data_IF_372036824395
#
_entry.id   IF_372036824395
#
_cell.length_a   1.000
_cell.length_b   1.000
_cell.length_c   1.000
_cell.angle_alpha   90.00
_cell.angle_beta   90.00
_cell.angle_gamma   90.00
#
_symmetry.space_group_name_H-M   'P 1'
#
loop_
_entity.id
_entity.type
_entity.pdbx_description
1 polymer ?
#
# COMPACT_ATOMS: atom_id res chain seq x y z
N UNK A 1 -31.71 -4.62 8.14
CA UNK A 1 -31.35 -5.62 9.33
C UNK A 1 -29.51 -5.71 9.68
N UNK A 2 -28.94 -5.76 8.53
CA UNK A 2 -26.91 -5.22 9.42
C UNK A 2 -27.15 -4.43 10.15
N UNK A 3 -27.77 -2.95 10.80
CA UNK A 3 -27.90 -2.29 11.50
C UNK A 3 -28.59 -1.98 12.74
N UNK A 4 -29.38 -3.33 12.74
CA UNK A 4 -30.05 -3.88 13.84
C UNK A 4 -29.16 -4.60 14.63
N UNK A 5 -28.58 -5.96 13.86
CA UNK A 5 -27.85 -6.67 14.25
C UNK A 5 -26.28 -5.76 14.94
N UNK A 6 -25.61 -5.38 14.01
CA UNK A 6 -24.32 -4.46 14.52
C UNK A 6 -24.65 -3.88 15.88
N UNK A 7 -26.21 -3.12 16.49
CA UNK A 7 -26.10 -2.42 17.44
C UNK A 7 -26.47 -3.04 18.63
N UNK A 8 -26.97 -4.55 18.65
CA UNK A 8 -26.99 -5.38 19.42
C UNK A 8 -26.04 -5.79 19.86
N UNK A 9 -24.65 -5.93 18.88
CA UNK A 9 -23.52 -6.86 19.29
C UNK A 9 -22.57 -5.71 19.73
N UNK A 10 -22.74 -4.53 19.65
CA UNK A 10 -21.61 -3.35 20.17
C UNK A 10 -22.26 -2.51 21.43
N UNK A 11 -23.98 -2.89 21.97
CA UNK A 11 -24.07 -2.82 22.77
C UNK A 11 -23.85 -3.32 24.18
N UNK A 12 -23.22 -4.60 24.19
CA UNK A 12 -21.86 -4.95 25.34
C UNK A 12 -20.99 -5.42 25.35
N UNK A 13 -19.65 -4.30 23.96
CA UNK A 13 -18.61 -3.92 24.09
C UNK A 13 -18.44 -3.00 24.95
N UNK A 14 -18.61 -2.91 25.95
CA UNK A 14 -17.53 -2.12 27.15
C UNK A 14 -16.49 -2.16 27.06
N UNK A 15 -15.75 -0.84 26.27
CA UNK A 15 -14.67 -0.64 25.35
C UNK A 15 -13.50 -0.42 26.79
N UNK A 16 -13.00 -1.60 27.58
CA UNK A 16 -12.46 -1.11 28.55
C UNK A 16 -10.78 -0.38 27.91
N UNK A 17 -11.24 0.75 28.75
CA UNK A 17 -10.33 1.70 27.97
C UNK A 17 -8.61 1.91 28.81
N UNK A 18 -8.69 0.25 29.70
CA UNK A 18 -7.46 0.29 29.94
C UNK A 18 -6.11 0.63 28.76
N UNK A 19 -5.46 2.38 29.44
CA UNK A 19 -4.17 1.87 28.86
C UNK A 19 -3.78 1.08 29.60
N UNK A 20 -3.84 0.26 28.36
CA UNK A 20 -2.80 -0.86 28.42
C UNK A 20 -1.10 -0.22 27.43
N UNK A 21 -0.53 0.33 28.06
CA UNK A 21 1.19 0.95 27.87
C UNK A 21 1.14 -0.30 27.42
N UNK A 22 1.78 -0.60 26.36
CA UNK A 22 2.58 -1.29 25.62
C UNK A 22 3.87 -1.13 26.40
N UNK A 23 4.57 -1.98 27.10
CA UNK A 23 5.92 -1.44 27.26
C UNK A 23 7.17 -2.45 26.05
N UNK A 24 7.47 -1.51 25.10
CA UNK A 24 9.10 -2.02 24.50
C UNK A 24 9.76 -2.90 25.29
N UNK A 25 9.96 -4.25 24.98
CA UNK A 25 10.87 -5.25 24.77
C UNK A 25 12.32 -4.19 26.39
N UNK A 26 12.19 -2.56 26.08
CA UNK A 26 13.76 -1.97 27.07
C UNK A 26 12.97 -1.34 28.01
N UNK A 27 11.94 -1.57 28.36
CA UNK A 27 11.00 -0.81 29.54
C UNK A 27 10.97 0.92 29.57
N UNK A 28 10.81 1.53 28.06
CA UNK A 28 10.83 2.69 27.51
C UNK A 28 9.05 2.90 27.16
N UNK A 29 8.62 3.33 28.36
CA UNK A 29 7.22 4.26 27.90
C UNK A 29 7.07 4.60 26.33
N UNK A 30 6.41 4.35 25.15
CA UNK A 30 6.14 4.94 24.08
C UNK A 30 5.63 5.98 24.01
N UNK A 31 6.81 7.27 23.79
CA UNK A 31 5.93 8.19 23.68
C UNK A 31 4.62 8.41 22.84
N UNK A 32 3.31 9.11 23.14
CA UNK A 32 2.43 9.40 22.32
C UNK A 32 2.19 10.48 21.76
N UNK A 33 2.10 10.69 20.29
CA UNK A 33 2.65 11.68 19.82
C UNK A 33 1.27 12.51 19.39
N UNK A 34 1.04 13.34 19.44
CA UNK A 34 -0.28 14.37 18.92
C UNK A 34 -0.05 14.72 17.53
N UNK A 35 -0.94 14.80 16.57
CA UNK A 35 -1.07 14.82 14.92
C UNK A 35 -0.24 16.08 14.70
N UNK A 36 -0.06 17.37 15.17
CA UNK A 36 0.68 18.19 15.13
C UNK A 36 2.27 18.01 15.18
N UNK A 37 2.62 16.99 16.61
CA UNK A 37 4.34 16.89 16.40
C UNK A 37 4.17 15.79 15.65
N UNK A 38 3.57 14.76 14.90
CA UNK A 38 3.97 13.78 13.87
C UNK A 38 3.98 14.59 13.06
N UNK A 39 3.32 15.77 12.47
CA UNK A 39 3.72 16.33 11.20
C UNK A 39 5.31 17.53 11.19
N UNK A 40 5.23 17.82 12.45
CA UNK A 40 6.61 17.98 12.70
C UNK A 40 8.15 17.06 12.45
N UNK A 41 7.67 15.63 12.40
CA UNK A 41 8.62 15.13 12.45
C UNK A 41 9.01 14.46 10.82
N UNK A 42 10.17 14.54 10.31
CA UNK A 42 10.81 14.47 8.74
C UNK A 42 10.53 12.69 8.95
N UNK A 43 11.01 12.30 10.12
CA UNK A 43 10.20 10.69 9.56
C UNK A 43 9.07 9.91 9.36
N UNK A 44 7.90 11.55 9.89
CA UNK A 44 6.90 10.78 8.98
C UNK A 44 6.91 11.25 7.22
N UNK A 45 7.37 12.29 6.84
CA UNK A 45 7.31 12.47 5.91
C UNK A 45 7.83 11.32 4.37
N UNK A 46 9.66 10.84 5.05
CA UNK A 46 10.06 9.86 4.33
C UNK A 46 8.86 8.41 4.08
N UNK A 47 8.44 8.05 5.86
CA UNK A 47 7.38 6.76 5.67
C UNK A 47 5.87 7.34 4.62
N UNK A 48 5.68 8.26 4.78
CA UNK A 48 4.52 8.26 3.61
C UNK A 48 5.11 8.01 2.20
N UNK A 49 6.35 8.76 1.70
CA UNK A 49 6.59 8.78 0.36
C UNK A 49 6.80 7.14 0.38
N UNK A 50 7.27 6.31 1.22
CA UNK A 50 7.62 5.02 0.99
C UNK A 50 6.37 4.12 0.72
N UNK A 51 5.09 4.72 1.55
CA UNK A 51 3.76 4.06 1.31
C UNK A 51 3.13 4.64 0.40
N UNK A 52 3.11 5.83 -0.13
CA UNK A 52 2.27 6.19 -1.01
C UNK A 52 2.95 5.93 -2.69
N UNK A 53 3.98 5.11 -2.99
CA UNK A 53 4.31 4.08 -4.32
C UNK A 53 3.30 3.38 -4.54
N UNK A 54 2.98 2.37 -3.63
CA UNK A 54 2.17 1.06 -4.19
C UNK A 54 0.34 2.19 -4.49
N UNK A 55 -0.07 3.15 -4.10
CA UNK A 55 -1.55 3.73 -4.55
C UNK A 55 -1.27 4.07 -5.59
N UNK A 56 -0.68 4.99 -5.84
CA UNK A 56 -0.64 6.03 -7.03
C UNK A 56 -0.09 4.85 -8.44
N UNK A 57 0.88 3.87 -8.20
CA UNK A 57 1.06 3.51 -9.30
C UNK A 57 0.08 2.35 -9.32
N UNK A 58 -0.66 1.26 -8.42
CA UNK A 58 -1.56 0.59 -8.59
C UNK A 58 -2.76 1.14 -9.50
N UNK A 59 -3.19 2.27 -9.22
CA UNK A 59 -4.24 3.19 -9.21
C UNK A 59 -4.12 3.45 -10.37
N UNK A 60 -2.98 3.70 -11.00
CA UNK A 60 -2.49 4.21 -12.54
C UNK A 60 -2.73 3.21 -13.25
N UNK A 61 -1.94 2.10 -13.24
CA UNK A 61 -1.89 0.48 -14.18
C UNK A 61 -3.47 0.44 -13.96
N UNK A 62 -4.23 0.38 -12.84
CA UNK A 62 -5.83 0.24 -13.44
C UNK A 62 -6.78 0.29 -14.03
N UNK A 63 -6.38 2.09 -13.88
CA UNK A 63 -7.46 2.76 -14.99
C UNK A 63 -6.97 2.91 -16.20
N UNK A 64 -5.56 2.83 -16.37
CA UNK A 64 -5.04 2.64 -18.03
C UNK A 64 -4.45 1.28 -18.26
N UNK A 65 -5.25 0.15 -17.58
CA UNK A 65 -5.19 -1.02 -18.17
C UNK A 65 -5.35 -1.43 -19.53
N UNK A 66 -5.99 -0.73 -19.99
CA UNK A 66 -6.26 -0.72 -21.61
C UNK A 66 -5.26 -0.49 -22.28
N UNK A 67 -4.59 0.64 -21.68
CA UNK A 67 -3.71 1.47 -22.92
C UNK A 67 -2.18 0.12 -22.44
N UNK A 68 -2.43 -0.55 -21.55
CA UNK A 68 -1.27 -1.29 -20.89
C UNK A 68 -1.36 -2.74 -22.09
N UNK A 69 -2.43 -3.20 -22.42
CA UNK A 69 -2.62 -4.25 -22.62
C UNK A 69 -2.72 -3.72 -24.26
N UNK A 70 -2.86 -2.72 -24.45
CA UNK A 70 -2.71 -2.31 -26.03
C UNK A 70 -1.38 -2.20 -26.78
N UNK A 71 -0.75 -1.58 -25.53
CA UNK A 71 1.38 -1.17 -25.60
C UNK A 71 1.91 -2.68 -26.03
N UNK A 72 1.24 -3.68 -24.83
CA UNK A 72 1.71 -4.67 -24.91
C UNK A 72 1.08 -6.19 -25.31
N UNK A 73 0.41 -5.68 -26.49
CA UNK A 73 -0.25 -6.33 -28.02
C UNK A 73 -0.76 -7.70 -26.64
N UNK A 74 -0.84 -7.82 -25.38
CA UNK A 74 -2.03 -8.61 -24.68
C UNK A 74 -3.25 -9.16 -25.38
N UNK A 75 -3.77 -10.04 -25.08
CA UNK A 75 -5.04 -10.88 -25.58
C UNK A 75 -5.68 -10.42 -24.88
N UNK A 76 -7.18 -10.53 -25.07
CA UNK A 76 -8.32 -9.76 -24.66
C UNK A 76 -8.81 -9.79 -23.14
N UNK A 77 -8.60 -11.31 -22.77
CA UNK A 77 -8.75 -11.75 -21.31
C UNK A 77 -7.41 -11.87 -20.41
N UNK A 78 -6.33 -11.55 -20.97
CA UNK A 78 -5.14 -11.41 -20.06
C UNK A 78 -5.30 -10.80 -18.73
N UNK A 79 -5.29 -9.40 -18.88
CA UNK A 79 -5.66 -8.75 -17.78
C UNK A 79 -6.85 -9.44 -16.47
N UNK A 80 -8.05 -9.40 -17.24
CA UNK A 80 -8.88 -9.98 -16.28
C UNK A 80 -8.51 -11.03 -15.15
N UNK A 81 -7.83 -12.15 -16.24
CA UNK A 81 -6.76 -13.41 -15.30
C UNK A 81 -6.10 -12.95 -14.51
N UNK A 82 -4.97 -11.81 -14.97
CA UNK A 82 -4.41 -11.24 -14.28
C UNK A 82 -4.80 -10.78 -12.73
N UNK A 83 -5.79 -10.07 -12.98
CA UNK A 83 -6.77 -9.69 -11.34
C UNK A 83 -6.68 -11.08 -10.51
N UNK A 84 -7.19 -12.01 -11.14
CA UNK A 84 -7.15 -13.10 -10.30
C UNK A 84 -5.93 -13.37 -9.44
N UNK A 85 -4.79 -13.39 -10.49
CA UNK A 85 -3.04 -13.44 -9.49
C UNK A 85 -3.28 -12.58 -8.83
N UNK A 86 -3.45 -10.89 -9.08
CA UNK A 86 -3.42 -9.82 -7.66
C UNK A 86 -4.36 -10.02 -6.49
N UNK A 87 -5.65 -10.39 -6.76
CA UNK A 87 -6.25 -10.89 -5.63
C UNK A 87 -5.99 -11.56 -4.54
N UNK A 88 -5.80 -13.13 -5.32
CA UNK A 88 -5.26 -14.55 -4.83
C UNK A 88 -4.31 -14.01 -4.02
N UNK A 89 -2.83 -13.62 -4.56
CA UNK A 89 -1.62 -13.45 -4.13
C UNK A 89 -1.84 -12.10 -2.89
N UNK A 90 -2.14 -11.13 -2.94
CA UNK A 90 -2.80 -10.07 -1.55
C UNK A 90 -3.15 -10.46 -1.06
N UNK A 91 -4.62 -11.31 -0.96
CA UNK A 91 -5.17 -11.91 0.37
C UNK A 91 -4.68 -13.24 0.84
N UNK A 92 -3.30 -14.24 0.30
CA UNK A 92 -2.14 -14.31 0.70
C UNK A 92 -1.14 -13.42 1.62
N UNK A 93 -0.83 -12.63 0.84
CA UNK A 93 0.16 -11.81 1.40
C UNK A 93 0.02 -11.31 2.39
N UNK A 94 -1.67 -10.81 2.54
CA UNK A 94 -2.19 -9.99 3.73
C UNK A 94 -1.97 -10.87 5.00
N UNK A 95 -2.39 -12.29 4.94
CA UNK A 95 -2.35 -13.21 5.96
C UNK A 95 -0.92 -13.68 6.22
N UNK A 96 -0.07 -14.27 5.52
CA UNK A 96 1.38 -13.63 5.75
C UNK A 96 2.16 -12.33 6.43
N UNK A 97 1.61 -11.26 6.22
CA UNK A 97 2.11 -10.16 6.56
C UNK A 97 1.72 -10.18 8.14
N UNK A 98 0.73 -10.70 8.59
CA UNK A 98 0.17 -10.27 9.84
C UNK A 98 1.34 -11.47 10.63
N UNK A 99 2.00 -12.49 10.39
CA UNK A 99 2.45 -13.43 11.09
C UNK A 99 4.20 -12.78 10.83
N UNK A 100 4.61 -11.86 9.92
CA UNK A 100 5.77 -11.47 9.57
C UNK A 100 5.46 -9.99 10.71
N UNK A 101 4.65 -9.34 11.05
CA UNK A 101 4.84 -8.40 11.78
C UNK A 101 5.03 -8.64 13.44
N UNK A 102 4.06 -10.00 13.26
CA UNK A 102 4.86 -10.32 15.20
C UNK A 102 6.54 -10.85 15.13
N UNK A 103 6.52 -11.43 13.87
CA UNK A 103 8.07 -11.75 13.83
C UNK A 103 9.18 -10.63 13.99
N UNK A 104 9.04 -9.56 12.81
CA UNK A 104 10.13 -8.83 12.63
C UNK A 104 9.66 -7.07 12.67
N UNK A 105 8.86 -6.59 13.60
CA UNK A 105 8.77 -5.23 13.75
C UNK A 105 8.14 -4.62 12.43
N UNK A 106 7.16 -3.42 12.64
CA UNK A 106 6.29 -3.08 11.10
C UNK A 106 7.72 -2.40 10.50
N UNK A 107 8.44 -1.79 11.31
CA UNK A 107 8.90 -0.67 11.01
C UNK A 107 10.59 -1.40 9.73
N UNK A 108 10.60 -2.48 9.91
CA UNK A 108 11.77 -2.98 9.19
C UNK A 108 11.24 -3.67 7.92
N UNK A 109 9.64 -4.21 8.11
CA UNK A 109 9.06 -4.74 6.88
C UNK A 109 8.95 -3.86 6.22
N UNK A 110 8.56 -2.38 6.37
CA UNK A 110 8.21 -0.82 5.31
C UNK A 110 9.37 -1.00 4.87
N UNK A 111 10.71 -1.05 4.65
CA UNK A 111 11.45 -1.06 3.99
C UNK A 111 11.59 -1.75 3.14
N UNK A 112 11.06 -3.19 3.12
CA UNK A 112 11.07 -3.82 2.04
C UNK A 112 9.48 -4.42 0.99
N UNK A 113 9.02 -3.35 1.55
CA UNK A 113 7.54 -3.55 1.19
C UNK A 113 7.06 -3.49 -0.32
N UNK A 114 7.88 -2.29 -0.82
CA UNK A 114 7.87 -1.87 -2.23
C UNK A 114 9.03 -2.96 -3.07
N UNK A 115 9.66 -3.37 -2.69
CA UNK A 115 10.27 -4.22 -3.89
C UNK A 115 9.82 -5.44 -4.24
N UNK A 116 8.64 -6.34 -4.39
CA UNK A 116 7.66 -6.70 -4.96
C UNK A 116 6.89 -5.66 -6.13
N UNK A 117 6.75 -4.70 -6.04
CA UNK A 117 5.99 -3.26 -6.58
C UNK A 117 7.69 -3.33 -7.62
N UNK A 118 8.40 -2.94 -7.20
CA UNK A 118 9.96 -2.83 -8.38
C UNK A 118 10.31 -3.72 -9.16
N UNK A 119 10.35 -5.55 -8.76
CA UNK A 119 10.46 -6.27 -9.84
C UNK A 119 9.07 -6.02 -10.55
N UNK A 120 8.19 -6.04 -10.37
CA UNK A 120 6.74 -5.67 -10.90
C UNK A 120 6.73 -4.57 -12.08
N UNK A 121 7.58 -3.59 -11.70
CA UNK A 121 8.03 -2.09 -12.60
C UNK A 121 9.03 -2.92 -13.74
N UNK A 122 9.72 -3.30 -13.06
CA UNK A 122 10.77 -4.40 -13.94
C UNK A 122 10.54 -5.46 -14.86
N UNK A 123 9.59 -6.26 -14.46
CA UNK A 123 8.80 -6.72 -15.46
C UNK A 123 8.36 -6.63 -16.63
N UNK A 124 7.37 -5.25 -16.55
CA UNK A 124 6.19 -4.60 -17.11
C UNK A 124 7.46 -3.78 -18.36
N UNK A 125 8.46 -3.20 -18.08
CA UNK A 125 9.74 -2.80 -18.70
C UNK A 125 10.56 -3.33 -19.77
N UNK A 126 10.58 -4.76 -19.40
CA UNK A 126 11.72 -5.65 -20.16
C UNK A 126 11.00 -6.52 -21.02
N UNK A 127 9.51 -7.20 -20.29
CA UNK A 127 9.12 -8.14 -21.15
C UNK A 127 7.56 -8.15 -21.14
N UNK A 128 7.02 -8.09 -23.29
CA UNK A 128 6.41 -7.87 -23.17
C UNK A 128 4.83 -9.29 -23.61
N UNK A 129 5.67 -10.18 -23.05
CA UNK A 129 4.98 -11.62 -23.05
C UNK A 129 3.89 -11.68 -22.34
N UNK A 130 2.38 -12.03 -22.41
CA UNK A 130 1.19 -12.29 -21.68
C UNK A 130 1.65 -12.38 -20.40
N UNK A 131 2.39 -13.18 -19.73
CA UNK A 131 3.11 -14.01 -18.66
C UNK A 131 3.23 -12.88 -17.29
N UNK A 132 4.13 -11.94 -18.21
CA UNK A 132 4.24 -10.12 -17.80
C UNK A 132 3.36 -9.80 -17.07
N UNK A 133 2.23 -10.12 -17.34
CA UNK A 133 0.81 -9.07 -16.49
C UNK A 133 0.66 -9.80 -15.36
N UNK A 134 0.51 -11.35 -15.72
CA UNK A 134 0.32 -12.10 -14.20
C UNK A 134 0.97 -11.92 -13.08
N UNK A 135 2.38 -11.67 -13.72
CA UNK A 135 4.15 -11.34 -13.07
C UNK A 135 3.65 -10.01 -12.18
N UNK A 136 3.49 -8.84 -13.08
CA UNK A 136 3.40 -7.66 -12.44
C UNK A 136 2.37 -7.30 -11.56
N UNK A 137 0.30 -7.53 -12.27
CA UNK A 137 -0.15 -7.68 -11.09
C UNK A 137 -0.65 -8.03 -9.90
N UNK A 138 0.75 -9.65 -10.20
CA UNK A 138 0.90 -10.89 -8.92
C UNK A 138 1.37 -9.80 -7.87
N UNK A 139 2.79 -9.06 -8.02
CA UNK A 139 3.85 -8.76 -7.56
C UNK A 139 2.90 -7.15 -6.86
N UNK A 140 1.82 -6.57 -7.68
CA UNK A 140 1.29 -5.62 -6.92
C UNK A 140 0.16 -5.78 -5.81
N UNK A 141 -0.32 -6.97 -6.26
CA UNK A 141 -0.83 -7.99 -5.39
C UNK A 141 -0.09 -7.92 -4.03
N UNK A 142 1.28 -8.89 -3.99
CA UNK A 142 2.10 -8.80 -2.81
C UNK A 142 1.95 -7.75 -2.07
N UNK A 143 2.63 -6.32 -2.69
CA UNK A 143 2.43 -5.04 -1.82
C UNK A 143 1.45 -4.45 -1.37
N UNK A 144 0.48 -4.96 -2.58
CA UNK A 144 -1.04 -4.41 -1.29
C UNK A 144 -1.25 -5.14 -0.38
N UNK A 145 -1.00 -6.43 -0.22
CA UNK A 145 -1.19 -7.12 1.25
C UNK A 145 -0.59 -6.51 2.17
N UNK A 146 1.22 -6.54 1.63
CA UNK A 146 1.86 -6.13 2.89
C UNK A 146 1.47 -4.57 3.42
N UNK A 147 0.91 -3.37 2.63
CA UNK A 147 1.05 -2.21 2.53
C UNK A 147 -0.47 -2.10 3.66
N UNK A 148 -1.57 -2.88 3.54
CA UNK A 148 -2.90 -3.12 4.38
C UNK A 148 -2.46 -2.92 6.06
N UNK A 149 -1.41 -4.14 6.19
CA UNK A 149 -1.04 -4.48 7.20
C UNK A 149 0.03 -3.18 7.82
N UNK A 150 0.91 -3.28 7.17
CA UNK A 150 2.09 -2.21 7.51
C UNK A 150 1.42 -0.57 7.39
N UNK A 151 0.23 -0.55 7.30
CA UNK A 151 -0.26 0.67 7.19
C UNK A 151 -0.78 0.89 8.08
N UNK A 152 -1.14 0.25 8.98
CA UNK A 152 -2.02 0.47 10.46
C UNK A 152 -1.12 0.35 11.32
N UNK A 153 0.11 -1.18 11.21
CA UNK A 153 0.92 -1.33 12.58
C UNK A 153 2.30 -0.12 12.44
N UNK A 154 2.40 0.30 11.48
CA UNK A 154 3.60 1.45 12.07
C UNK A 154 3.66 2.25 12.38
N UNK A 155 2.46 2.74 11.85
CA UNK A 155 1.90 4.26 12.75
C UNK A 155 1.94 4.05 14.29
N UNK A 156 1.19 2.74 14.78
CA UNK A 156 1.03 2.47 15.98
C UNK A 156 2.30 2.32 16.73
N UNK A 157 3.17 1.33 16.41
CA UNK A 157 4.61 1.20 16.85
C UNK A 157 5.61 2.37 16.95
N UNK A 158 5.59 3.57 15.88
CA UNK A 158 6.48 4.69 16.20
C UNK A 158 5.67 5.58 16.72
N UNK A 159 4.68 6.18 16.67
CA UNK A 159 3.71 7.02 16.78
C UNK A 159 3.10 7.33 18.47
N UNK A 160 2.57 5.79 19.00
CA UNK A 160 1.51 5.08 19.75
C UNK A 160 0.10 4.74 19.54
N UNK A 161 -0.43 4.22 20.02
CA UNK A 161 -1.90 3.66 19.62
C UNK A 161 -3.16 5.10 20.31
N UNK A 162 -2.38 5.78 21.50
CA UNK A 162 -3.63 7.25 21.91
C UNK A 162 -4.35 7.77 21.23
N UNK A 163 -3.59 8.38 19.94
CA UNK A 163 -3.87 9.41 18.81
C UNK A 163 -3.87 8.59 17.85
N UNK A 164 -4.01 7.12 17.23
CA UNK A 164 -3.94 6.50 16.42
C UNK A 164 -4.67 7.21 15.33
N UNK A 165 -6.08 6.95 15.78
CA UNK A 165 -7.22 7.40 14.44
C UNK A 165 -6.65 8.48 13.77
N UNK A 166 -6.47 9.85 14.72
CA UNK A 166 -5.97 11.69 13.86
C UNK A 166 -4.84 10.97 13.03
N UNK A 167 -4.29 10.42 12.97
CA UNK A 167 -2.58 9.79 12.56
C UNK A 167 -3.36 8.98 11.22
N UNK A 168 -4.07 7.69 11.01
CA UNK A 168 -4.33 7.28 10.23
C UNK A 168 -5.36 8.25 9.28
N UNK A 169 -6.27 9.13 9.80
CA UNK A 169 -7.46 9.90 9.01
C UNK A 169 -6.39 10.98 7.84
N UNK A 170 -5.20 11.41 8.86
CA UNK A 170 -4.22 12.32 7.80
C UNK A 170 -3.11 10.78 6.48
N UNK A 171 -3.28 10.05 6.97
CA UNK A 171 -2.51 8.92 6.23
C UNK A 171 -3.40 8.44 5.14
N UNK A 172 -4.26 8.12 5.02
CA UNK A 172 -5.44 8.07 4.33
C UNK A 172 -5.72 8.90 3.85
N UNK A 173 -5.57 10.30 3.94
CA UNK A 173 -6.04 11.22 2.86
C UNK A 173 -4.49 11.47 1.99
N UNK A 174 -3.97 10.88 2.39
CA UNK A 174 -2.62 11.44 1.64
C UNK A 174 -2.94 10.30 0.70
N UNK A 175 -3.32 8.92 1.05
CA UNK A 175 -3.25 7.78 0.34
C UNK A 175 -4.07 8.18 -1.16
N UNK A 176 -5.48 8.69 -0.43
CA UNK A 176 -6.53 9.24 -1.55
C UNK A 176 -5.89 10.48 -2.28
N UNK A 177 -5.63 10.56 -2.10
CA UNK A 177 -4.82 11.69 -3.08
C UNK A 177 -3.60 11.46 -3.70
N UNK A 178 -2.65 10.16 -3.67
CA UNK A 178 -1.87 9.19 -4.17
C UNK A 178 -2.68 9.05 -5.05
N UNK A 179 -3.68 7.92 -4.92
CA UNK A 179 -4.54 7.49 -6.07
C UNK A 179 -5.13 8.54 -7.03
N UNK A 180 -5.35 9.93 -7.25
CA UNK A 180 -5.93 10.34 -7.44
C UNK A 180 -4.36 11.24 -8.75
N UNK A 181 -3.47 11.59 -7.89
CA UNK A 181 -2.18 11.85 -8.24
C UNK A 181 -1.56 10.58 -9.26
N UNK A 182 -1.45 9.67 -8.81
CA UNK A 182 -1.46 8.12 -10.22
C UNK A 182 -2.05 8.47 -11.11
N UNK A 183 -3.59 8.37 -11.03
CA UNK A 183 -4.23 8.31 -12.43
C UNK A 183 -4.35 9.67 -13.41
N UNK A 184 -3.88 10.72 -12.69
CA UNK A 184 -3.32 12.10 -13.40
C UNK A 184 -2.12 12.07 -13.85
N UNK A 185 -1.46 11.92 -13.02
CA UNK A 185 0.08 11.60 -13.65
C UNK A 185 0.25 10.36 -14.76
N UNK A 186 -0.22 9.57 -14.55
CA UNK A 186 -0.52 8.19 -15.56
C UNK A 186 -1.37 8.81 -17.50
N UNK A 187 -2.42 9.35 -17.17
CA UNK A 187 -2.86 10.21 -17.73
C UNK A 187 -2.52 11.17 -18.62
N UNK A 188 -1.65 12.28 -17.80
CA UNK A 188 -0.35 13.26 -18.61
C UNK A 188 0.47 12.90 -19.08
N UNK A 189 1.24 11.50 -18.80
CA UNK A 189 2.18 10.58 -19.34
C UNK A 189 2.01 10.14 -20.86
N UNK A 190 0.89 9.46 -21.20
CA UNK A 190 0.47 9.11 -22.11
C UNK A 190 0.11 10.47 -23.33
N UNK A 191 -1.11 11.30 -22.75
CA UNK A 191 -0.81 12.25 -23.51
C UNK A 191 0.15 12.81 -24.20
N UNK A 192 1.28 12.85 -23.20
CA UNK A 192 2.96 13.75 -23.61
C UNK A 192 3.40 12.65 -24.40
N UNK A 193 3.02 11.69 -25.31
CA UNK A 193 3.41 10.27 -25.86
C UNK A 193 3.97 9.39 -24.89
N UNK A 194 4.46 8.97 -23.78
CA UNK A 194 5.16 8.10 -23.01
C UNK A 194 4.55 7.30 -23.23
N UNK A 195 5.59 5.83 -23.60
CA UNK A 195 5.52 4.86 -23.62
C UNK A 195 4.78 4.26 -22.28
N UNK A 196 4.48 2.90 -22.45
CA UNK A 196 4.02 1.95 -21.31
C UNK A 196 5.93 1.62 -20.56
N UNK A 197 6.65 1.89 -20.92
CA UNK A 197 8.07 1.54 -20.63
C UNK A 197 8.44 2.46 -19.73
N UNK A 198 8.43 3.38 -20.63
CA UNK A 198 8.59 4.94 -20.23
C UNK A 198 8.13 5.14 -18.62
N UNK A 199 6.58 4.90 -18.20
CA UNK A 199 5.72 4.75 -17.37
C UNK A 199 6.25 3.90 -16.13
N UNK A 200 6.65 2.41 -16.54
CA UNK A 200 7.60 1.66 -15.55
C UNK A 200 8.40 2.49 -15.27
N UNK A 201 9.46 2.56 -15.98
CA UNK A 201 10.60 3.39 -15.68
C UNK A 201 10.51 4.20 -14.50
N UNK A 202 9.80 5.28 -14.98
CA UNK A 202 9.16 6.69 -14.03
C UNK A 202 8.58 5.69 -12.83
N UNK A 203 7.62 5.12 -12.37
CA UNK A 203 7.13 4.29 -11.26
C UNK A 203 8.28 3.37 -10.74
N UNK A 204 9.36 2.57 -11.28
CA UNK A 204 10.42 1.93 -10.81
C UNK A 204 11.27 2.86 -9.87
N UNK A 205 12.02 4.20 -10.53
CA UNK A 205 12.80 5.12 -10.34
C UNK A 205 12.42 5.49 -8.61
N UNK A 206 10.68 6.01 -8.91
CA UNK A 206 10.31 6.70 -7.80
C UNK A 206 10.33 5.71 -6.67
N UNK A 207 10.05 3.96 -6.75
CA UNK A 207 10.67 3.31 -6.32
C UNK A 207 12.08 2.78 -4.87
N UNK A 208 12.78 2.96 -6.10
CA UNK A 208 14.07 2.92 -5.90
C UNK A 208 15.00 4.59 -5.29
N UNK A 209 14.17 5.64 -5.53
CA UNK A 209 14.70 6.53 -4.84
C UNK A 209 14.23 7.02 -3.83
#
# INVERSE_FOLDING_TARGET
VLPVATSLLVKDVKLDTREESKIDENNKEIKQWKRIEVLKDYRFYIMCMTMLAMPWIATGSFVYQSFISSSKEWGPYVIAQSFMAYSILSVITLFISGFLIDKFSSRKLLIYMNIPLLFGTIVLYYFDASLSSFVFFGLVGVTNGLANVLGSSTWAEIYGVKYIGSIKALTTALMVFSTAFGTALFGFLIDIGFTIEDIAFVSGTYIFG
#
